data_IF_487802023851
#
_entry.id   IF_487802023851
#
_cell.length_a   1.000
_cell.length_b   1.000
_cell.length_c   1.000
_cell.angle_alpha   90.00
_cell.angle_beta   90.00
_cell.angle_gamma   90.00
#
_symmetry.space_group_name_H-M   'P 1'
#
loop_
_entity.id
_entity.type
_entity.pdbx_description
1 polymer ?
#
# COMPACT_ATOMS: atom_id res chain seq x y z
N UNK A 1 -0.52 -19.98 11.61
CA UNK A 1 0.73 -19.88 10.81
C UNK A 1 0.85 -18.53 11.11
N UNK A 2 1.99 -17.74 11.04
CA UNK A 2 2.82 -16.59 11.31
C UNK A 2 2.78 -15.68 9.86
N UNK A 3 2.17 -14.79 9.44
CA UNK A 3 2.11 -13.73 7.87
C UNK A 3 2.76 -12.71 7.83
N UNK A 4 3.50 -12.03 7.38
CA UNK A 4 4.41 -10.70 7.17
C UNK A 4 4.62 -10.18 8.65
N UNK A 5 5.12 -11.08 9.62
CA UNK A 5 5.11 -10.39 11.37
C UNK A 5 6.97 -9.70 10.58
N UNK A 6 7.89 -10.13 10.24
CA UNK A 6 9.21 -9.69 10.21
C UNK A 6 9.02 -8.31 9.18
N UNK A 7 8.59 -8.28 7.64
CA UNK A 7 8.28 -7.43 6.81
C UNK A 7 7.34 -6.29 7.80
N UNK A 8 6.69 -6.44 8.40
CA UNK A 8 5.87 -4.97 8.62
C UNK A 8 6.22 -4.46 10.07
N UNK A 9 7.76 -5.22 10.71
CA UNK A 9 8.41 -4.76 11.62
C UNK A 9 9.38 -4.19 11.41
N UNK A 10 10.24 -4.23 9.94
CA UNK A 10 11.03 -3.62 8.93
C UNK A 10 10.74 -2.58 8.61
N UNK A 11 9.61 -2.34 8.19
CA UNK A 11 8.85 -1.34 7.59
C UNK A 11 8.67 -0.28 8.77
N UNK A 12 7.97 -0.68 9.86
CA UNK A 12 8.22 0.17 10.64
C UNK A 12 9.39 0.72 12.10
N UNK A 13 10.54 -0.06 11.52
CA UNK A 13 11.55 0.36 11.96
C UNK A 13 12.31 1.42 11.04
N UNK A 14 12.26 1.43 9.56
CA UNK A 14 12.90 2.29 8.56
C UNK A 14 11.88 3.45 8.75
N UNK A 15 10.37 3.46 9.49
CA UNK A 15 9.30 4.64 8.94
C UNK A 15 8.92 4.37 7.38
N UNK A 16 9.14 3.51 6.72
CA UNK A 16 8.72 2.84 5.11
C UNK A 16 7.61 4.12 4.97
N UNK A 17 7.84 4.39 3.49
CA UNK A 17 6.43 4.81 3.45
C UNK A 17 5.86 4.12 1.98
N UNK A 18 4.62 3.80 1.92
CA UNK A 18 3.70 2.78 1.60
C UNK A 18 3.01 3.28 0.94
N UNK A 19 2.40 2.22 -0.35
CA UNK A 19 0.90 2.92 -0.85
C UNK A 19 0.05 1.83 -0.63
N UNK A 20 -1.05 2.39 -0.38
CA UNK A 20 -2.46 1.38 -0.80
C UNK A 20 -3.30 2.26 -1.31
N UNK A 21 -4.63 1.48 -1.71
CA UNK A 21 -5.64 1.62 -2.18
C UNK A 21 -6.34 2.79 -0.92
N UNK A 22 -7.29 4.14 -1.61
CA UNK A 22 -7.84 4.68 -0.03
C UNK A 22 -8.77 4.78 -0.55
N UNK A 23 -9.80 4.69 -1.70
CA UNK A 23 -10.78 5.06 -2.05
C UNK A 23 -10.92 4.66 -3.85
N UNK A 24 -11.75 4.85 -4.62
CA UNK A 24 -12.44 4.88 -6.10
C UNK A 24 -13.39 5.89 -6.62
N UNK A 25 -12.27 6.81 -7.23
CA UNK A 25 -13.90 7.84 -7.97
C UNK A 25 -14.49 7.33 -8.18
N UNK A 26 -15.09 8.17 -8.83
CA UNK A 26 -16.69 8.54 -9.40
C UNK A 26 -17.04 7.03 -10.65
N UNK A 27 -15.53 6.94 -11.29
CA UNK A 27 -15.40 6.09 -12.44
C UNK A 27 -14.88 4.81 -11.76
N UNK A 28 -14.92 4.51 -11.05
CA UNK A 28 -14.43 3.24 -10.44
C UNK A 28 -12.61 2.99 -10.71
N UNK A 29 -11.86 4.42 -10.82
CA UNK A 29 -11.01 4.11 -11.00
C UNK A 29 -9.86 4.46 -9.31
N UNK A 30 -8.92 3.10 -8.88
CA UNK A 30 -8.49 3.12 -7.84
C UNK A 30 -7.71 4.47 -7.27
N UNK A 31 -7.85 5.42 -6.32
CA UNK A 31 -7.40 6.17 -5.77
C UNK A 31 -6.33 6.16 -4.77
N UNK A 32 -5.10 6.13 -4.88
CA UNK A 32 -3.81 5.65 -3.80
C UNK A 32 -3.53 6.90 -3.24
N UNK A 33 -3.05 6.10 -1.44
CA UNK A 33 -2.48 6.80 -0.83
C UNK A 33 -1.22 6.51 -0.08
N UNK A 34 -0.36 7.81 -0.03
CA UNK A 34 1.11 7.95 0.33
C UNK A 34 1.06 7.66 1.91
N UNK A 35 1.42 6.44 2.09
CA UNK A 35 1.28 6.77 4.07
C UNK A 35 2.71 6.46 4.70
N UNK A 36 3.32 7.04 5.79
CA UNK A 36 4.55 6.24 6.27
C UNK A 36 4.03 5.74 7.59
N UNK A 37 4.69 4.48 7.77
CA UNK A 37 4.45 3.31 8.58
C UNK A 37 5.46 3.80 10.06
N UNK A 38 3.99 3.84 10.95
CA UNK A 38 4.56 4.09 12.24
C UNK A 38 4.39 3.38 13.22
N UNK A 39 4.23 1.91 13.02
CA UNK A 39 3.92 0.47 13.61
C UNK A 39 3.33 -0.65 13.03
N UNK A 40 4.28 -1.94 13.82
CA UNK A 40 3.85 -2.80 13.17
C UNK A 40 2.75 -3.56 14.04
N UNK A 41 1.57 -4.30 13.25
CA UNK A 41 0.55 -4.66 14.30
C UNK A 41 0.34 -5.88 13.78
N UNK A 42 0.08 -7.15 14.97
CA UNK A 42 -0.49 -8.45 14.85
C UNK A 42 -1.88 -8.37 14.94
N UNK A 43 -2.46 -9.05 14.36
CA UNK A 43 -4.28 -9.71 14.66
C UNK A 43 -4.06 -11.39 14.59
N UNK A 44 -4.73 -11.90 15.26
CA UNK A 44 -4.96 -13.05 15.47
C UNK A 44 -6.30 -13.71 15.17
N UNK A 45 -6.48 -14.64 13.88
CA UNK A 45 -7.66 -15.30 13.85
C UNK A 45 -7.33 -16.87 14.00
N UNK A 46 -8.06 -17.67 14.92
CA UNK A 46 -8.13 -18.80 15.33
C UNK A 46 -6.34 -18.82 15.58
N UNK A 47 -6.05 -20.14 14.79
CA UNK A 47 -4.53 -20.67 14.62
C UNK A 47 -3.66 -19.64 13.91
N UNK A 48 -3.82 -18.71 13.18
CA UNK A 48 -3.35 -17.63 12.31
C UNK A 48 -3.05 -16.09 13.29
N UNK A 49 -1.83 -16.06 12.52
CA UNK A 49 -1.84 -14.32 13.04
C UNK A 49 -1.21 -14.04 11.54
N UNK A 50 -2.05 -12.61 11.14
CA UNK A 50 -2.02 -11.60 10.27
C UNK A 50 -0.95 -10.64 10.83
N UNK A 51 -0.39 -10.23 10.10
CA UNK A 51 0.32 -8.56 10.42
C UNK A 51 0.33 -7.70 9.14
N UNK A 52 0.19 -6.26 9.75
CA UNK A 52 0.00 -5.32 8.87
C UNK A 52 0.60 -4.10 9.50
N UNK A 53 -0.05 -2.85 9.11
CA UNK A 53 1.03 -1.70 9.43
C UNK A 53 -0.03 -0.13 9.78
N UNK A 54 0.28 0.43 11.24
CA UNK A 54 0.02 1.48 11.14
C UNK A 54 0.64 2.53 10.71
N UNK A 55 -0.19 3.76 10.48
CA UNK A 55 0.55 4.96 9.77
C UNK A 55 -0.25 6.00 10.42
N UNK A 56 0.84 7.48 9.93
CA UNK A 56 0.81 8.46 10.07
C UNK A 56 -0.54 9.01 10.20
N UNK A 57 -0.92 9.27 9.20
CA UNK A 57 -2.47 9.88 8.47
C UNK A 57 -3.23 9.33 8.38
N UNK A 58 -4.50 9.42 8.46
CA UNK A 58 -5.39 8.76 8.21
C UNK A 58 -5.94 8.97 6.66
N UNK A 59 -6.72 7.08 6.60
CA UNK A 59 -7.15 7.15 5.00
C UNK A 59 -8.52 8.45 4.86
N UNK A 60 -9.19 8.17 3.90
CA UNK A 60 -10.69 8.54 3.60
C UNK A 60 -11.81 8.56 4.29
N UNK A 61 -11.88 7.04 4.86
CA UNK A 61 -12.80 6.68 5.74
C UNK A 61 -12.14 6.69 7.04
N UNK A 62 -11.04 7.21 7.65
CA UNK A 62 -10.96 7.91 9.02
C UNK A 62 -9.93 6.25 9.96
N UNK A 63 -9.52 5.39 8.97
CA UNK A 63 -8.23 4.09 9.22
C UNK A 63 -7.51 4.65 9.10
N UNK A 64 -6.53 4.13 10.49
CA UNK A 64 -4.87 4.16 10.16
C UNK A 64 -4.17 3.29 10.01
N UNK A 65 -4.79 2.13 9.30
CA UNK A 65 -3.87 0.70 9.61
C UNK A 65 -4.55 0.02 8.44
N UNK A 66 -3.66 -1.07 7.82
CA UNK A 66 -4.26 -1.75 7.20
C UNK A 66 -3.31 -3.15 7.11
N UNK A 67 -3.62 -4.19 6.92
CA UNK A 67 -3.27 -5.71 6.56
C UNK A 67 -1.84 -5.73 5.58
N UNK A 68 -0.65 -6.57 5.65
CA UNK A 68 0.45 -6.13 4.79
C UNK A 68 -0.35 -6.51 3.64
N UNK A 69 -1.05 -7.29 2.83
CA UNK A 69 -1.70 -8.28 1.83
C UNK A 69 -2.13 -6.79 0.86
N UNK A 70 -2.53 -5.45 1.58
CA UNK A 70 -3.05 -4.62 1.30
C UNK A 70 -2.02 -3.71 0.59
N UNK A 71 -0.76 -3.75 1.30
CA UNK A 71 0.35 -2.56 0.77
C UNK A 71 0.84 -3.17 -0.44
N UNK A 72 0.49 -2.34 -1.28
CA UNK A 72 1.00 -2.73 -3.17
C UNK A 72 2.22 -1.95 -3.44
N UNK A 73 3.17 -1.13 -2.56
CA UNK A 73 4.02 -0.93 -2.63
C UNK A 73 4.82 -0.08 -1.51
N UNK A 74 6.10 -0.20 -1.37
CA UNK A 74 6.49 0.26 -0.06
C UNK A 74 8.07 0.77 -0.68
N UNK A 75 9.08 1.64 -0.10
CA UNK A 75 9.62 2.22 -0.11
C UNK A 75 10.63 1.92 0.90
N UNK A 76 11.68 1.98 1.24
CA UNK A 76 12.77 1.67 2.39
C UNK A 76 14.26 2.34 1.76
N UNK A 77 15.33 2.61 2.91
CA UNK A 77 16.36 2.99 2.48
C UNK A 77 17.16 2.19 1.83
N UNK A 78 16.56 0.89 1.39
CA UNK A 78 17.37 -0.08 1.13
C UNK A 78 16.88 -0.81 -0.46
N UNK A 79 15.72 -0.64 -0.69
CA UNK A 79 14.88 -1.29 -2.01
C UNK A 79 13.64 0.02 -2.09
N UNK A 80 12.81 -0.40 -2.82
CA UNK A 80 11.66 0.05 -3.48
C UNK A 80 10.84 -1.46 -4.21
N UNK A 81 9.86 -2.15 -3.23
CA UNK A 81 8.99 -2.52 -3.95
C UNK A 81 7.81 -2.74 -4.36
N UNK A 82 7.19 -3.37 -5.42
CA UNK A 82 6.30 -1.97 -6.30
C UNK A 82 6.03 -3.42 -7.05
N UNK A 83 5.94 -4.56 -7.07
CA UNK A 83 5.15 -5.61 -7.86
C UNK A 83 3.64 -5.60 -7.89
N UNK A 84 3.03 -5.71 -6.47
CA UNK A 84 1.98 -5.59 -6.29
C UNK A 84 1.29 -4.34 -6.78
N UNK A 85 1.37 -2.92 -6.86
CA UNK A 85 0.77 -2.12 -7.34
C UNK A 85 0.99 -1.78 -8.81
N UNK A 86 2.11 -2.34 -9.76
CA UNK A 86 1.84 -2.67 -11.03
C UNK A 86 0.94 -3.69 -11.62
N UNK A 87 0.93 -4.68 -10.83
CA UNK A 87 0.10 -5.78 -10.84
C UNK A 87 -1.42 -4.96 -10.82
N UNK A 88 -1.88 -4.46 -9.73
CA UNK A 88 -3.22 -4.07 -9.37
C UNK A 88 -3.89 -3.83 -9.92
N UNK A 89 -4.80 -4.36 -10.34
CA UNK A 89 -6.36 -3.28 -11.25
C UNK A 89 -7.40 -3.99 -10.11
N UNK A 90 -8.52 -3.35 -9.99
CA UNK A 90 -10.01 -3.39 -9.76
C UNK A 90 -10.56 -4.60 -10.16
N UNK A 91 -11.38 -5.24 -9.51
CA UNK A 91 -11.73 -6.42 -10.02
C UNK A 91 -12.89 -6.51 -11.50
N UNK A 92 -13.39 -5.03 -11.25
CA UNK A 92 -14.10 -4.80 -12.65
C UNK A 92 -13.37 -4.14 -14.17
N UNK A 93 -14.11 -4.01 -15.08
CA UNK A 93 -13.81 -3.58 -16.41
C UNK A 93 -13.62 -2.05 -16.55
N UNK A 94 -12.40 -1.45 -16.82
CA UNK A 94 -12.54 0.09 -16.80
C UNK A 94 -12.44 0.46 -17.95
N UNK A 95 -12.94 1.69 -18.47
CA UNK A 95 -12.94 1.99 -19.70
C UNK A 95 -10.95 2.27 -20.51
N UNK A 96 -11.11 2.07 -21.68
CA UNK A 96 -9.54 2.52 -22.10
C UNK A 96 -8.95 3.44 -21.41
N UNK A 97 -9.74 5.10 -21.62
CA UNK A 97 -9.63 6.21 -20.91
C UNK A 97 -9.28 5.67 -19.49
N UNK A 98 -10.13 5.43 -18.81
CA UNK A 98 -9.85 4.97 -17.53
C UNK A 98 -8.64 3.98 -16.93
N UNK A 99 -8.30 3.12 -18.11
CA UNK A 99 -7.36 2.36 -17.75
C UNK A 99 -5.91 3.16 -17.92
N UNK A 100 -5.79 3.99 -18.71
CA UNK A 100 -4.87 5.16 -19.05
C UNK A 100 -4.47 5.77 -18.05
N UNK A 101 -6.01 6.46 -17.05
CA UNK A 101 -5.51 7.18 -15.54
C UNK A 101 -5.37 5.93 -14.67
N UNK A 102 -5.37 4.77 -14.71
CA UNK A 102 -4.98 3.57 -13.25
C UNK A 102 -3.48 3.52 -13.44
N UNK A 103 -2.86 3.08 -15.02
CA UNK A 103 -1.42 3.85 -15.47
C UNK A 103 -0.50 4.54 -14.85
N UNK A 104 -1.62 5.74 -14.55
CA UNK A 104 -1.13 7.06 -14.56
C UNK A 104 -0.53 7.05 -13.32
N UNK A 105 -1.97 6.57 -12.41
CA UNK A 105 -1.98 7.27 -11.03
C UNK A 105 -1.13 5.99 -10.37
N UNK A 106 -0.78 4.67 -10.85
CA UNK A 106 0.38 3.66 -10.42
C UNK A 106 1.34 4.66 -10.15
N UNK A 107 1.93 5.20 -11.70
CA UNK A 107 3.35 5.41 -11.74
C UNK A 107 3.44 7.03 -10.60
N UNK A 108 2.88 7.81 -10.13
CA UNK A 108 2.97 8.79 -9.71
C UNK A 108 2.57 8.18 -8.41
N UNK A 109 2.31 7.31 -7.50
CA UNK A 109 2.35 6.51 -6.42
C UNK A 109 3.51 5.96 -5.97
N UNK A 110 3.77 5.33 -7.13
CA UNK A 110 5.40 5.01 -7.22
C UNK A 110 6.64 5.98 -6.93
N UNK A 111 6.26 6.67 -7.85
CA UNK A 111 7.65 7.88 -7.97
C UNK A 111 7.03 8.90 -6.56
N UNK A 112 6.20 8.60 -6.04
CA UNK A 112 5.92 9.57 -4.47
C UNK A 112 6.78 8.90 -3.38
N UNK A 113 6.98 7.82 -3.13
CA UNK A 113 7.74 6.98 -2.08
C UNK A 113 9.02 6.24 -2.56
N UNK A 114 9.83 6.32 -4.12
CA UNK A 114 10.91 6.00 -4.56
C UNK A 114 12.01 6.59 -4.29
N UNK A 115 12.75 6.67 -3.36
CA UNK A 115 13.67 7.29 -2.37
C UNK A 115 14.98 7.28 -3.51
N UNK A 116 14.93 6.50 -4.55
CA UNK A 116 16.36 5.80 -5.50
C UNK A 116 16.13 7.11 -6.50
N UNK A 117 14.84 7.72 -6.61
CA UNK A 117 14.86 8.93 -7.62
C UNK A 117 15.21 9.86 -7.13
N UNK A 118 16.59 10.61 -7.34
CA UNK A 118 16.99 11.77 -7.50
C UNK A 118 16.51 12.68 -8.64
#
# INVERSE_FOLDING_TARGET
MIYWKEECRVLATERAEIVVVDSYDERGVPVFAVRQVTKAIGTRSGRNSYWGVHFDEPLSDGCTAVGFSFVLAYSTDKRTEDKRLRGYHPAWTLTIDDEGRLVDRKYNALKAIDKTID
#
